data_IF_857856188250
#
_entry.id   IF_857856188250
#
_cell.length_a   1.000
_cell.length_b   1.000
_cell.length_c   1.000
_cell.angle_alpha   90.00
_cell.angle_beta   90.00
_cell.angle_gamma   90.00
#
_symmetry.space_group_name_H-M   'P 1'
#
loop_
_entity.id
_entity.type
_entity.pdbx_description
1 polymer ?
#
# COMPACT_ATOMS: atom_id res chain seq x y z
N UNK A 1 15.15 19.35 -9.40
CA UNK A 1 14.03 19.31 -9.47
C UNK A 1 13.10 19.37 -8.07
N UNK A 2 12.21 19.60 -7.44
CA UNK A 2 11.80 19.20 -5.94
C UNK A 2 10.77 18.03 -6.19
N UNK A 3 10.80 17.08 -5.64
CA UNK A 3 9.59 16.01 -6.38
C UNK A 3 8.13 16.55 -6.00
N UNK A 4 7.34 16.41 -6.97
CA UNK A 4 5.87 16.60 -6.95
C UNK A 4 5.47 15.60 -6.78
N UNK A 5 4.36 15.63 -5.17
CA UNK A 5 3.17 13.97 -5.46
C UNK A 5 2.28 13.99 -5.70
N UNK A 6 2.14 15.58 -6.30
CA UNK A 6 0.32 15.51 -6.53
C UNK A 6 0.53 15.08 -7.74
N UNK A 7 1.74 15.63 -8.48
CA UNK A 7 1.87 15.30 -10.31
C UNK A 7 2.36 13.67 -10.22
N UNK A 8 2.76 13.02 -9.43
CA UNK A 8 3.14 11.84 -9.17
C UNK A 8 2.19 10.96 -8.87
N UNK A 9 0.91 10.86 -7.79
CA UNK A 9 -0.38 10.90 -7.48
C UNK A 9 -1.08 10.56 -8.32
N UNK A 10 -1.23 11.38 -9.26
CA UNK A 10 -2.13 11.78 -10.75
C UNK A 10 -1.51 10.71 -11.28
N UNK A 11 -0.21 10.54 -11.69
CA UNK A 11 0.31 9.42 -12.72
C UNK A 11 -0.06 7.73 -12.35
N UNK A 12 0.29 7.83 -10.88
CA UNK A 12 -0.10 6.47 -10.31
C UNK A 12 -1.69 6.01 -10.07
N UNK A 13 -2.63 7.28 -10.50
CA UNK A 13 -3.98 6.62 -10.22
C UNK A 13 -4.37 6.55 -11.65
N UNK A 14 -3.53 6.75 -12.70
CA UNK A 14 -3.78 7.16 -13.77
C UNK A 14 -2.91 5.26 -14.22
N UNK A 15 -2.33 4.79 -13.92
CA UNK A 15 -1.53 3.36 -13.93
C UNK A 15 -2.73 2.61 -13.42
N UNK A 16 -3.32 2.90 -12.59
CA UNK A 16 -4.04 1.90 -11.47
C UNK A 16 -5.54 2.16 -12.49
N UNK A 17 -5.54 3.05 -13.33
CA UNK A 17 -6.75 3.01 -13.87
C UNK A 17 -6.70 1.81 -15.45
N UNK A 18 -5.67 2.51 -16.21
CA UNK A 18 -5.18 1.98 -17.29
C UNK A 18 -5.09 0.69 -16.98
N UNK A 19 -4.30 0.11 -16.52
CA UNK A 19 -2.58 -1.01 -16.94
C UNK A 19 -3.33 -2.40 -16.28
N UNK A 20 -3.46 -3.46 -17.23
CA UNK A 20 -3.69 -4.64 -16.91
C UNK A 20 -2.56 -5.71 -16.12
N UNK A 21 -1.47 -4.94 -15.76
CA UNK A 21 -0.65 -5.79 -15.51
C UNK A 21 0.13 -4.67 -14.11
N UNK A 22 0.33 -5.43 -13.10
CA UNK A 22 1.29 -4.68 -11.83
C UNK A 22 2.32 -4.38 -12.27
N UNK A 23 3.07 -5.13 -12.14
CA UNK A 23 4.50 -5.34 -12.43
C UNK A 23 5.11 -4.29 -13.27
N UNK A 24 4.00 -4.36 -14.37
CA UNK A 24 4.96 -3.11 -15.24
C UNK A 24 4.30 -1.75 -15.15
N UNK A 25 3.36 -1.85 -14.13
CA UNK A 25 2.93 -0.42 -14.11
C UNK A 25 3.99 0.03 -12.78
N UNK A 26 4.25 -0.68 -11.70
CA UNK A 26 5.43 -0.11 -10.98
C UNK A 26 6.61 -0.22 -11.85
N UNK A 27 6.69 -0.82 -12.39
CA UNK A 27 8.08 -0.68 -13.32
C UNK A 27 8.46 0.95 -13.81
N UNK A 28 6.79 1.39 -14.73
CA UNK A 28 6.83 2.77 -15.30
C UNK A 28 6.65 3.99 -14.23
N UNK A 29 6.44 3.36 -13.40
CA UNK A 29 6.51 4.33 -11.77
C UNK A 29 7.86 4.33 -11.23
N UNK A 30 8.31 3.32 -11.17
CA UNK A 30 10.21 3.65 -10.77
C UNK A 30 10.58 4.21 -11.96
N UNK A 31 10.67 4.11 -13.23
CA UNK A 31 11.60 4.64 -13.85
C UNK A 31 11.32 6.30 -13.83
N UNK A 32 9.68 6.70 -14.26
CA UNK A 32 9.33 8.01 -13.32
C UNK A 32 10.07 8.58 -11.88
N UNK A 33 10.39 8.06 -10.83
CA UNK A 33 10.51 8.53 -9.70
C UNK A 33 12.40 8.80 -10.20
N UNK A 34 12.48 7.88 -11.23
CA UNK A 34 14.29 8.01 -11.18
C UNK A 34 14.50 8.81 -12.15
N UNK A 35 13.47 9.54 -12.99
CA UNK A 35 13.51 10.94 -13.85
C UNK A 35 13.46 11.92 -13.03
N UNK A 36 13.02 12.10 -11.89
CA UNK A 36 12.84 13.11 -10.99
C UNK A 36 13.97 13.38 -9.95
N UNK A 37 14.07 12.13 -9.60
CA UNK A 37 15.22 12.14 -8.26
C UNK A 37 16.42 11.17 -9.29
N UNK A 38 17.31 11.61 -10.06
CA UNK A 38 18.31 10.96 -10.60
C UNK A 38 19.43 10.93 -9.58
N UNK A 39 19.96 11.38 -8.86
CA UNK A 39 20.57 11.05 -7.69
C UNK A 39 20.62 9.85 -6.66
N UNK A 40 19.14 9.36 -7.11
CA UNK A 40 18.84 7.98 -6.12
C UNK A 40 19.24 7.19 -7.37
N UNK A 41 20.08 5.93 -7.02
CA UNK A 41 20.33 4.24 -7.97
C UNK A 41 19.34 3.60 -7.64
N UNK A 42 18.02 3.65 -8.11
CA UNK A 42 16.71 2.69 -8.07
C UNK A 42 16.86 1.29 -8.94
N UNK A 43 17.72 1.36 -9.68
CA UNK A 43 18.09 0.53 -10.91
C UNK A 43 17.71 -0.66 -10.18
N UNK A 44 18.22 -1.19 -9.02
CA UNK A 44 17.85 -2.34 -8.29
C UNK A 44 16.27 -2.72 -7.54
N UNK A 45 15.76 -1.78 -8.07
CA UNK A 45 13.88 -1.81 -8.11
C UNK A 45 13.22 -2.65 -9.20
N UNK A 46 14.02 -2.49 -10.40
CA UNK A 46 13.97 -3.08 -11.47
C UNK A 46 14.37 -4.71 -11.69
N UNK A 47 14.87 -5.50 -10.57
CA UNK A 47 14.75 -6.59 -10.61
C UNK A 47 14.04 -7.30 -9.90
N UNK A 48 13.44 -6.69 -9.08
CA UNK A 48 11.78 -7.58 -7.92
C UNK A 48 11.26 -7.71 -8.65
N UNK A 49 10.63 -9.32 -8.28
CA UNK A 49 9.37 -9.99 -8.72
C UNK A 49 8.52 -9.26 -8.03
N UNK A 50 7.85 -8.51 -8.18
CA UNK A 50 6.45 -7.64 -8.37
C UNK A 50 5.39 -8.66 -8.32
N UNK A 51 5.07 -9.67 -9.02
CA UNK A 51 4.32 -10.61 -9.56
C UNK A 51 4.51 -11.32 -8.30
N UNK A 52 5.32 -12.28 -7.83
CA UNK A 52 5.14 -13.20 -6.82
C UNK A 52 4.43 -12.39 -5.49
N UNK A 53 4.66 -11.61 -5.20
CA UNK A 53 4.05 -10.29 -4.14
C UNK A 53 2.80 -10.20 -4.29
N UNK A 54 1.87 -10.13 -5.35
CA UNK A 54 0.87 -9.96 -6.14
C UNK A 54 0.20 -11.39 -5.30
N UNK A 55 0.53 -12.47 -5.34
CA UNK A 55 0.26 -14.26 -5.18
C UNK A 55 0.49 -14.23 -3.66
N UNK A 56 1.40 -13.49 -3.09
CA UNK A 56 1.46 -13.73 -1.47
C UNK A 56 0.50 -12.91 -1.05
N UNK A 57 0.30 -11.96 -1.36
CA UNK A 57 -0.56 -11.19 -0.98
C UNK A 57 -2.35 -11.63 -0.90
N UNK A 58 -2.54 -12.25 -2.18
CA UNK A 58 -3.98 -12.85 -1.99
C UNK A 58 -4.50 -14.19 -1.66
N UNK A 59 -3.49 -14.73 -1.12
CA UNK A 59 -3.14 -15.89 -0.22
C UNK A 59 -3.56 -15.35 1.56
N UNK A 60 -2.59 -14.54 1.40
CA UNK A 60 -2.67 -13.45 3.08
C UNK A 60 -4.09 -13.27 3.41
N UNK A 61 -4.90 -11.67 2.25
CA UNK A 61 -5.87 -11.66 2.49
C UNK A 61 -6.93 -12.71 2.40
N UNK A 62 -7.27 -13.64 1.90
CA UNK A 62 -7.75 -14.79 1.86
C UNK A 62 -7.86 -15.18 3.15
N UNK A 63 -6.55 -15.50 4.45
CA UNK A 63 -6.52 -16.43 4.94
C UNK A 63 -6.87 -15.25 6.42
N UNK A 64 -6.58 -13.86 6.22
CA UNK A 64 -7.24 -13.08 7.43
C UNK A 64 -8.64 -13.40 7.23
N UNK A 65 -9.11 -12.54 6.18
CA UNK A 65 -10.86 -12.75 5.82
C UNK A 65 -11.75 -13.99 6.35
N UNK A 66 -10.65 -15.68 6.04
CA UNK A 66 -11.83 -16.13 6.33
C UNK A 66 -11.65 -16.86 7.39
N UNK A 67 -10.28 -16.58 8.39
CA UNK A 67 -10.08 -17.19 9.92
C UNK A 67 -10.17 -16.42 10.99
N UNK A 68 -10.24 -14.77 10.57
CA UNK A 68 -10.37 -14.08 11.84
C UNK A 68 -11.59 -12.78 11.03
N UNK A 69 -12.75 -13.58 11.10
CA UNK A 69 -14.07 -12.39 10.28
C UNK A 69 -14.01 -11.06 11.56
N UNK A 70 -14.64 -10.00 11.12
CA UNK A 70 -14.64 -8.82 11.97
C UNK A 70 -16.49 -9.28 12.09
N UNK A 71 -16.28 -8.48 13.58
CA UNK A 71 -17.70 -8.95 14.50
C UNK A 71 -19.04 -8.25 14.17
N UNK A 72 -18.84 -7.39 12.82
CA UNK A 72 -19.78 -6.30 12.19
C UNK A 72 -19.91 -7.13 10.73
N UNK A 73 -20.85 -6.43 10.32
CA UNK A 73 -20.50 -5.94 8.69
C UNK A 73 -20.13 -5.12 8.31
N UNK A 74 -18.54 -5.46 7.87
CA UNK A 74 -17.84 -4.73 7.15
C UNK A 74 -18.28 -3.69 5.88
N UNK A 75 -18.08 -2.57 5.92
CA UNK A 75 -18.14 -1.27 5.28
C UNK A 75 -16.80 -0.72 4.47
N UNK A 76 -15.89 -0.95 5.34
CA UNK A 76 -14.49 -0.48 4.76
C UNK A 76 -13.85 -1.20 4.99
N UNK A 77 -12.70 -1.30 3.90
CA UNK A 77 -11.56 -2.21 4.31
C UNK A 77 -10.34 -0.78 3.93
N UNK A 78 -9.11 -0.77 5.00
CA UNK A 78 -8.09 0.09 5.02
C UNK A 78 -6.75 -1.15 4.93
N UNK A 79 -6.14 -0.99 3.97
CA UNK A 79 -4.89 -1.58 3.52
C UNK A 79 -3.84 -0.68 4.08
N UNK A 80 -3.42 -0.62 5.50
CA UNK A 80 -2.83 0.18 5.81
C UNK A 80 -0.90 0.24 4.90
N UNK A 81 -0.52 1.04 5.23
CA UNK A 81 1.28 0.97 5.39
C UNK A 81 1.32 1.16 6.74
N UNK A 82 2.33 0.62 7.33
CA UNK A 82 3.21 0.80 8.59
C UNK A 82 4.66 0.82 8.25
N UNK A 83 5.43 1.58 8.87
CA UNK A 83 6.65 1.92 8.95
C UNK A 83 7.54 0.73 9.64
N UNK A 84 8.45 0.59 9.85
CA UNK A 84 9.23 -0.57 10.28
C UNK A 84 10.99 -0.35 10.34
N UNK A 85 11.28 -0.16 11.23
CA UNK A 85 12.93 0.26 11.44
C UNK A 85 13.35 -1.35 11.90
N UNK A 86 14.92 -1.26 11.63
CA UNK A 86 16.11 -2.20 11.99
C UNK A 86 16.65 -1.42 13.13
N UNK A 87 17.09 -1.41 13.96
CA UNK A 87 17.75 -1.05 14.96
C UNK A 87 19.39 -1.74 15.05
N UNK A 88 20.09 -1.13 14.89
CA UNK A 88 21.78 -1.71 15.43
C UNK A 88 21.36 -1.90 17.01
N UNK A 89 21.71 -3.08 17.20
CA UNK A 89 21.72 -3.67 18.74
C UNK A 89 22.70 -2.70 19.58
N UNK A 90 24.00 -2.70 18.68
CA UNK A 90 25.17 -1.57 19.22
C UNK A 90 24.88 -0.66 19.72
N UNK A 91 24.45 0.38 18.79
CA UNK A 91 24.25 1.68 18.32
C UNK A 91 23.34 2.28 18.87
N UNK A 92 21.73 1.58 18.40
CA UNK A 92 20.41 2.24 18.93
C UNK A 92 20.51 2.82 17.41
N UNK A 93 21.09 2.87 16.46
CA UNK A 93 21.01 3.56 15.19
C UNK A 93 19.85 3.05 14.33
N UNK A 94 18.95 4.00 13.39
CA UNK A 94 18.65 2.85 12.23
C UNK A 94 19.35 2.47 11.13
N UNK A 95 19.42 0.73 10.93
CA UNK A 95 20.43 0.14 10.43
C UNK A 95 18.81 0.24 8.82
N UNK A 96 17.85 -0.29 8.92
CA UNK A 96 17.35 -0.53 7.85
C UNK A 96 15.86 0.70 7.81
N UNK A 97 14.75 1.09 7.09
CA UNK A 97 13.83 1.33 7.00
C UNK A 97 12.75 0.98 5.74
N UNK A 98 12.03 0.39 6.47
CA UNK A 98 10.78 -0.63 5.31
C UNK A 98 9.51 -0.20 5.52
N UNK A 99 8.86 -0.75 4.93
CA UNK A 99 7.34 -0.54 5.32
C UNK A 99 6.74 -2.11 5.35
N UNK A 100 5.75 -1.95 5.56
CA UNK A 100 5.04 -3.76 6.04
C UNK A 100 3.22 -2.87 5.27
N UNK A 101 2.69 -3.99 4.56
CA UNK A 101 1.05 -3.97 4.79
C UNK A 101 0.40 -4.60 5.63
N UNK A 102 -0.86 -4.05 6.44
CA UNK A 102 -1.97 -4.59 6.93
C UNK A 102 -3.56 -3.92 7.07
N UNK A 103 -4.46 -4.59 7.17
CA UNK A 103 -5.38 -4.73 7.14
C UNK A 103 -6.05 -4.46 7.97
N UNK A 104 -6.96 -3.63 8.14
CA UNK A 104 -8.14 -3.04 8.88
C UNK A 104 -9.79 -3.22 9.04
N UNK A 105 -10.31 -3.85 9.49
CA UNK A 105 -11.83 -3.79 8.87
C UNK A 105 -12.62 -2.23 9.47
N UNK A 106 -13.78 -2.00 9.14
CA UNK A 106 -14.30 -0.77 9.47
C UNK A 106 -15.62 -1.11 9.07
N UNK A 107 -16.89 -1.08 10.47
CA UNK A 107 -18.27 -0.88 10.48
C UNK A 107 -18.61 -0.14 9.75
N UNK A 108 -18.09 1.77 8.70
CA UNK A 108 -18.40 2.42 8.41
C UNK A 108 -17.64 2.72 7.50
N UNK A 109 -18.69 3.33 6.69
CA UNK A 109 -17.93 3.45 5.08
C UNK A 109 -18.63 5.08 4.37
N UNK A 110 -17.81 6.40 4.53
CA UNK A 110 -18.56 7.61 4.06
C UNK A 110 -18.23 7.46 2.75
N UNK A 111 -18.80 7.27 1.69
CA UNK A 111 -18.23 7.24 0.14
C UNK A 111 -18.07 8.79 -0.44
N UNK A 112 -18.44 9.83 0.31
CA UNK A 112 -18.38 11.14 0.17
C UNK A 112 -17.32 11.83 0.69
N UNK A 113 -17.01 11.32 1.80
CA UNK A 113 -15.65 11.79 1.97
C UNK A 113 -14.26 11.96 2.03
N UNK A 114 -13.92 12.39 1.40
CA UNK A 114 -12.52 13.24 0.25
C UNK A 114 -11.42 12.83 1.10
N UNK A 115 -11.66 13.18 2.37
CA UNK A 115 -10.66 13.46 3.56
C UNK A 115 -10.04 12.00 4.34
N UNK A 116 -11.12 11.12 3.91
CA UNK A 116 -11.00 9.27 5.06
C UNK A 116 -11.10 10.02 6.22
N UNK A 117 -11.40 11.29 6.73
CA UNK A 117 -11.58 11.10 8.31
C UNK A 117 -12.39 10.26 8.92
N UNK A 118 -13.44 9.57 8.70
CA UNK A 118 -13.67 8.20 8.95
C UNK A 118 -12.73 7.30 9.22
N UNK A 119 -11.84 7.07 9.12
CA UNK A 119 -11.09 5.88 9.35
C UNK A 119 -10.56 6.39 10.85
N UNK A 120 -10.31 7.22 11.20
CA UNK A 120 -10.02 7.44 12.85
C UNK A 120 -10.99 7.83 14.04
N UNK A 121 -12.30 7.77 13.72
CA UNK A 121 -13.49 7.86 14.62
C UNK A 121 -14.12 6.99 14.70
N UNK A 122 -14.10 5.25 13.82
CA UNK A 122 -15.27 4.39 13.93
C UNK A 122 -14.61 3.28 14.72
N UNK A 123 -15.82 2.24 14.78
CA UNK A 123 -15.46 0.51 15.36
C UNK A 123 -14.99 0.35 14.25
N UNK A 124 -13.76 -0.34 14.87
CA UNK A 124 -12.56 -1.02 13.90
C UNK A 124 -12.51 -2.33 14.60
N UNK A 125 -11.54 -2.88 13.49
CA UNK A 125 -11.37 -4.68 13.66
C UNK A 125 -9.50 -4.64 13.01
N UNK A 126 -8.88 -4.44 13.82
CA UNK A 126 -7.26 -4.66 13.77
C UNK A 126 -6.85 -6.16 13.75
N UNK A 127 -6.19 -6.54 13.00
CA UNK A 127 -5.61 -8.31 12.95
C UNK A 127 -4.51 -7.56 13.87
N UNK A 128 -3.92 -7.92 14.90
CA UNK A 128 -3.33 -8.42 15.84
C UNK A 128 -2.06 -9.18 15.11
N UNK A 129 -0.82 -8.37 14.87
CA UNK A 129 0.43 -9.14 14.41
C UNK A 129 0.23 -9.92 12.72
N UNK A 130 -1.07 -8.90 12.13
CA UNK A 130 -1.09 -9.50 10.99
C UNK A 130 -0.47 -8.74 9.35
N UNK A 131 1.24 -8.68 9.87
CA UNK A 131 1.51 -8.00 8.24
C UNK A 131 1.89 -8.93 7.09
N UNK A 132 1.49 -7.90 5.86
CA UNK A 132 1.71 -8.51 4.82
C UNK A 132 3.37 -9.22 4.95
N UNK A 133 4.17 -10.18 4.33
CA UNK A 133 5.07 -10.63 3.86
C UNK A 133 5.48 -10.34 2.24
N UNK A 134 6.08 -8.99 1.93
CA UNK A 134 5.98 -8.46 1.05
C UNK A 134 7.17 -7.73 0.35
N UNK A 135 8.26 -8.90 -0.02
CA UNK A 135 9.82 -8.88 0.03
C UNK A 135 10.16 -7.50 -1.19
N UNK A 136 9.01 -7.22 -2.26
CA UNK A 136 8.94 -6.17 -2.73
C UNK A 136 9.19 -4.61 -2.45
N UNK A 137 8.02 -4.58 -1.39
CA UNK A 137 7.51 -3.44 -0.57
C UNK A 137 8.69 -3.12 0.68
N UNK A 138 9.22 -4.21 0.85
CA UNK A 138 10.33 -3.89 2.02
C UNK A 138 11.73 -3.79 1.20
N UNK A 139 12.00 -4.28 0.21
CA UNK A 139 13.10 -3.89 -0.80
C UNK A 139 13.19 -2.42 -1.23
N UNK A 140 11.40 -1.95 -1.33
CA UNK A 140 10.83 -0.36 -2.10
C UNK A 140 12.05 0.32 -0.22
N UNK A 141 11.80 0.35 0.15
CA UNK A 141 12.34 0.95 1.82
C UNK A 141 13.45 0.51 1.76
N UNK A 142 14.48 -0.76 1.80
CA UNK A 142 15.57 -0.50 1.61
C UNK A 142 16.56 -0.06 0.81
N UNK A 143 16.21 0.30 -0.47
CA UNK A 143 17.11 0.45 -1.64
C UNK A 143 16.65 1.86 -1.81
N UNK A 144 15.32 2.54 -1.26
CA UNK A 144 15.18 4.19 -1.08
C UNK A 144 15.83 4.72 -0.10
N UNK A 145 15.86 4.03 0.80
CA UNK A 145 16.91 4.41 2.38
C UNK A 145 18.35 4.58 2.48
N UNK A 146 18.92 4.13 0.99
CA UNK A 146 20.66 3.84 1.40
C UNK A 146 21.45 4.94 1.96
N UNK A 147 21.20 4.61 2.84
CA UNK A 147 22.45 5.75 3.95
C UNK A 147 21.62 6.96 4.39
N UNK A 148 20.76 7.53 4.21
CA UNK A 148 19.55 8.39 4.90
C UNK A 148 18.31 8.72 5.94
N UNK A 149 18.38 9.14 7.38
CA UNK A 149 17.72 8.77 7.93
C UNK A 149 16.45 9.93 7.85
N UNK A 150 15.21 9.21 7.61
CA UNK A 150 13.98 10.33 7.23
C UNK A 150 13.35 10.26 6.24
N UNK A 151 12.11 9.33 5.84
CA UNK A 151 11.35 9.49 4.68
C UNK A 151 11.64 10.11 3.54
N UNK A 152 12.72 9.19 2.09
CA UNK A 152 12.99 10.15 1.32
C UNK A 152 11.92 9.84 0.18
N UNK A 153 11.86 10.79 -0.58
CA UNK A 153 10.47 11.25 -1.40
C UNK A 153 10.29 10.40 -2.33
N UNK A 154 11.46 9.09 -2.76
CA UNK A 154 10.85 8.05 -3.63
C UNK A 154 10.43 6.69 -2.28
N UNK A 155 11.01 6.52 -1.26
CA UNK A 155 10.12 5.81 -0.14
C UNK A 155 8.79 6.01 -0.29
N UNK A 156 8.19 7.28 -0.02
CA UNK A 156 6.93 7.35 0.40
C UNK A 156 6.41 7.21 -0.94
N UNK A 157 6.65 7.82 -1.59
CA UNK A 157 6.12 7.56 -3.39
C UNK A 157 5.91 6.38 -3.58
N UNK A 158 7.13 5.47 -3.69
CA UNK A 158 6.76 3.95 -4.26
C UNK A 158 6.24 3.19 -2.98
N UNK A 159 6.36 3.37 -1.76
CA UNK A 159 5.27 2.40 -0.80
C UNK A 159 4.41 2.56 -1.39
N UNK A 160 3.71 3.92 -1.16
CA UNK A 160 1.99 4.12 -1.82
C UNK A 160 1.94 3.70 -3.21
N UNK A 161 2.67 3.80 -4.02
CA UNK A 161 2.28 3.65 -5.03
C UNK A 161 2.20 1.88 -5.57
N UNK A 162 2.91 1.31 -4.70
CA UNK A 162 2.67 0.02 -4.72
C UNK A 162 2.11 -0.60 -4.10
N UNK A 163 1.02 0.06 -3.15
CA UNK A 163 0.02 -0.41 -2.16
C UNK A 163 -0.70 -0.49 -2.90
N UNK A 164 -1.53 1.22 -3.41
CA UNK A 164 -2.48 1.26 -4.13
C UNK A 164 -2.36 0.44 -5.86
N UNK A 165 -1.51 -0.14 -5.93
CA UNK A 165 -1.67 -0.47 -7.39
C UNK A 165 -2.12 -2.30 -6.67
N UNK A 166 -1.22 -2.50 -6.02
CA UNK A 166 -1.38 -3.73 -5.36
C UNK A 166 -2.65 -3.82 -4.49
N UNK A 167 -3.29 -3.70 -3.68
CA UNK A 167 -4.61 -3.56 -3.63
C UNK A 167 -5.67 -3.36 -4.95
N UNK A 168 -5.45 -2.39 -5.82
CA UNK A 168 -6.66 -2.10 -6.96
C UNK A 168 -6.75 -3.96 -7.63
N UNK A 169 -5.48 -4.46 -8.24
CA UNK A 169 -5.51 -5.31 -8.19
C UNK A 169 -5.60 -6.88 -7.23
N UNK A 170 -5.93 -6.93 -6.21
CA UNK A 170 -6.24 -7.62 -5.35
C UNK A 170 -7.87 -7.43 -5.28
N UNK A 171 -8.25 -5.98 -4.87
CA UNK A 171 -9.91 -6.04 -4.74
C UNK A 171 -10.86 -6.12 -6.05
N UNK A 172 -10.27 -6.33 -7.07
CA UNK A 172 -10.77 -6.57 -8.51
C UNK A 172 -10.74 -7.90 -8.11
N UNK A 173 -10.50 -8.91 -7.92
CA UNK A 173 -10.88 -10.49 -7.88
C UNK A 173 -12.09 -10.64 -6.93
N UNK A 174 -12.43 -9.90 -5.87
CA UNK A 174 -13.24 -9.66 -4.74
C UNK A 174 -14.59 -9.84 -5.04
N UNK A 175 -15.09 -9.04 -6.32
CA UNK A 175 -16.37 -8.86 -6.45
C UNK A 175 -17.02 -9.89 -6.28
N UNK A 176 -18.26 -10.91 -5.51
CA UNK A 176 -18.80 -11.70 -6.13
C UNK A 176 -19.95 -11.36 -6.83
N UNK A 177 -20.45 -12.14 -7.60
CA UNK A 177 -21.83 -12.33 -7.89
C UNK A 177 -22.84 -12.51 -6.89
N UNK A 178 -23.97 -11.58 -6.91
CA UNK A 178 -24.72 -11.40 -5.97
C UNK A 178 -24.52 -10.51 -4.11
N UNK A 179 -23.42 -10.12 -4.48
CA UNK A 179 -23.35 -8.74 -3.58
C UNK A 179 -24.08 -7.92 -2.98
N UNK A 180 -24.48 -7.96 -2.04
CA UNK A 180 -25.61 -6.81 -1.58
C UNK A 180 -25.34 -5.86 -0.96
N UNK A 181 -23.92 -5.52 -0.27
CA UNK A 181 -23.41 -4.37 -0.21
C UNK A 181 -22.04 -3.42 -1.15
N UNK A 182 -22.06 -2.45 -0.70
CA UNK A 182 -21.04 -1.41 -1.06
C UNK A 182 -19.64 -1.71 0.04
N UNK A 183 -18.71 -1.77 -0.39
CA UNK A 183 -17.73 -1.50 1.06
C UNK A 183 -16.44 -0.83 0.22
N UNK A 184 -16.11 -0.20 0.82
CA UNK A 184 -14.84 0.91 0.37
C UNK A 184 -13.40 0.47 0.69
N UNK A 185 -12.43 0.51 -0.38
CA UNK A 185 -10.93 0.07 -0.21
C UNK A 185 -10.36 1.43 -0.41
N UNK A 186 -9.59 1.26 0.93
CA UNK A 186 -8.78 2.35 1.04
C UNK A 186 -7.17 1.92 1.49
N UNK A 187 -6.18 2.38 1.14
CA UNK A 187 -5.17 2.52 1.26
C UNK A 187 -3.69 3.33 1.56
N UNK A 188 -2.84 3.56 1.97
CA UNK A 188 -2.25 4.69 2.19
C UNK A 188 -1.44 4.46 3.92
N UNK A 189 -0.41 5.73 4.50
CA UNK A 189 0.27 5.62 5.42
C UNK A 189 -0.66 5.76 6.58
N UNK A 190 -0.63 5.53 8.07
CA UNK A 190 -0.91 5.88 8.84
C UNK A 190 -0.95 6.99 9.02
N UNK A 191 0.31 7.95 9.47
CA UNK A 191 0.59 9.17 9.33
C UNK A 191 -0.03 10.36 8.45
N UNK A 192 -0.57 9.92 7.48
CA UNK A 192 -0.52 11.02 6.18
C UNK A 192 -1.23 9.70 4.45
N UNK A 193 -1.40 10.92 3.94
CA UNK A 193 -1.33 10.02 2.38
C UNK A 193 -2.07 8.61 2.27
N UNK A 194 -3.53 8.70 2.24
CA UNK A 194 -4.45 8.01 2.30
C UNK A 194 -5.05 7.80 1.08
N UNK A 195 -5.50 7.24 0.16
CA UNK A 195 -6.18 7.00 -1.17
C UNK A 195 -7.32 5.74 -0.95
N UNK A 196 -8.44 6.37 -1.35
CA UNK A 196 -9.59 5.48 -1.41
C UNK A 196 -9.00 5.25 -3.13
N UNK A 197 -8.96 3.59 -3.48
CA UNK A 197 -8.80 2.74 -4.35
C UNK A 197 -10.29 2.51 -4.69
N UNK A 198 -10.86 2.12 -4.33
CA UNK A 198 -11.82 1.52 -5.37
C UNK A 198 -13.48 1.64 -4.15
N UNK A 199 -14.61 1.21 -4.72
CA UNK A 199 -15.89 0.86 -4.09
C UNK A 199 -15.68 -0.58 -4.54
N UNK A 200 -16.19 -1.64 -3.89
CA UNK A 200 -16.13 -3.15 -4.30
C UNK A 200 -17.73 -3.57 -3.59
N UNK A 201 -18.29 -4.85 -4.09
CA UNK A 201 -19.24 -5.48 -4.15
C UNK A 201 -18.90 -6.70 -3.41
N UNK A 202 -19.65 -6.67 -1.95
CA UNK A 202 -19.18 -7.97 -1.41
C UNK A 202 -20.31 -8.37 -0.65
#
# INVERSE_FOLDING_TARGET
>A
MKFDFAVFYAEMEREAQASANFESSMLRLVDRVQEWLPESDLSPLKQLDFSADMVSAKDWFKRLWSERPAQFDTRALYFGISEEFVEDPETSGIIAEYARLYLVLFSEYKAGDETLEWIYGNNRFDYDDARAELPALEAIGMICHQFKSGGSESYIALSVAYCVLLVKYLVCDLTTDGAAQTVGVVTGFSSGDLFKVCDVKM
#
